data_IF_007386654327
#
_entry.id   IF_007386654327
#
_cell.length_a   1.000
_cell.length_b   1.000
_cell.length_c   1.000
_cell.angle_alpha   90.00
_cell.angle_beta   90.00
_cell.angle_gamma   90.00
#
_symmetry.space_group_name_H-M   'P 1'
#
loop_
_entity.id
_entity.type
_entity.pdbx_description
1 polymer ?
#
# COMPACT_ATOMS: atom_id res chain seq x y z
N UNK A 1 -23.08 -12.80 30.05
CA UNK A 1 -23.46 -11.33 30.02
C UNK A 1 -22.08 -10.90 30.65
N UNK A 2 -21.36 -11.56 31.70
CA UNK A 2 -20.14 -10.92 32.58
C UNK A 2 -18.83 -10.41 31.25
N UNK A 3 -19.05 -11.13 29.77
CA UNK A 3 -17.93 -10.73 29.23
C UNK A 3 -17.97 -9.46 28.35
N UNK A 4 -19.50 -9.45 27.74
CA UNK A 4 -19.89 -7.85 27.29
C UNK A 4 -19.34 -6.66 28.03
N UNK A 5 -20.02 -7.01 30.00
CA UNK A 5 -20.15 -5.66 30.56
C UNK A 5 -18.08 -5.78 30.69
N UNK A 6 -17.28 -6.87 30.46
CA UNK A 6 -15.77 -6.55 30.98
C UNK A 6 -15.44 -5.83 29.10
N UNK A 7 -15.82 -6.26 28.13
CA UNK A 7 -15.08 -5.56 26.66
C UNK A 7 -15.63 -3.80 26.76
N UNK A 8 -17.31 -3.28 27.25
CA UNK A 8 -17.69 -2.45 27.35
C UNK A 8 -16.63 -1.49 28.58
N UNK A 9 -16.07 -1.87 29.51
CA UNK A 9 -15.54 -1.18 30.36
C UNK A 9 -13.95 -0.97 30.13
N UNK A 10 -13.19 -2.09 28.95
CA UNK A 10 -12.48 -1.94 28.63
C UNK A 10 -12.08 -0.94 27.10
N UNK A 11 -13.66 -0.78 26.47
CA UNK A 11 -13.25 0.12 25.36
C UNK A 11 -13.98 1.76 26.09
N UNK A 12 -14.60 1.64 26.96
CA UNK A 12 -15.07 2.68 27.76
C UNK A 12 -13.90 3.35 28.37
N UNK A 13 -12.82 2.34 28.52
CA UNK A 13 -11.21 3.14 29.41
C UNK A 13 -10.72 3.72 28.06
N UNK A 14 -10.32 3.15 27.37
CA UNK A 14 -9.43 3.16 25.79
C UNK A 14 -9.98 4.42 25.21
N UNK A 15 -11.31 4.78 24.92
CA UNK A 15 -11.91 5.94 24.82
C UNK A 15 -11.47 7.41 25.52
N UNK A 16 -10.97 7.42 26.84
CA UNK A 16 -11.03 8.02 27.97
C UNK A 16 -9.01 8.46 27.68
N UNK A 17 -8.15 8.05 27.50
CA UNK A 17 -7.12 7.72 27.22
C UNK A 17 -6.81 9.01 25.56
N UNK A 18 -7.67 8.97 24.83
CA UNK A 18 -7.42 9.24 23.47
C UNK A 18 -8.01 11.02 23.71
N UNK A 19 -7.07 11.53 23.77
CA UNK A 19 -7.32 13.33 23.73
C UNK A 19 -7.67 13.53 22.31
N UNK A 20 -8.74 13.80 21.94
CA UNK A 20 -9.28 14.22 20.93
C UNK A 20 -8.55 15.70 20.14
N UNK A 21 -7.97 16.60 20.90
CA UNK A 21 -7.25 17.55 20.26
C UNK A 21 -6.01 16.80 19.74
N UNK A 22 -4.92 15.81 20.18
CA UNK A 22 -3.83 15.12 20.08
C UNK A 22 -4.26 14.47 18.92
N UNK A 23 -5.50 13.68 18.63
CA UNK A 23 -6.01 12.98 17.46
C UNK A 23 -6.03 13.69 16.36
N UNK A 24 -6.86 15.16 16.43
CA UNK A 24 -6.96 15.86 15.16
C UNK A 24 -5.98 16.36 14.80
N UNK A 25 -5.02 16.86 15.48
CA UNK A 25 -3.73 17.50 15.14
C UNK A 25 -2.98 16.27 14.20
N UNK A 26 -2.98 15.18 14.51
CA UNK A 26 -2.11 13.89 14.38
C UNK A 26 -3.21 13.69 12.84
N UNK A 27 -3.81 13.53 12.63
CA UNK A 27 -5.02 13.41 11.39
C UNK A 27 -4.54 14.62 10.61
N UNK A 28 -4.44 15.63 10.94
CA UNK A 28 -4.46 17.14 9.83
C UNK A 28 -2.71 16.88 9.33
N UNK A 29 -2.48 16.70 10.70
CA UNK A 29 -0.79 16.49 10.32
C UNK A 29 -0.27 15.59 9.02
N UNK A 30 -0.69 14.41 8.80
CA UNK A 30 -1.45 13.11 8.50
C UNK A 30 -1.54 13.35 6.61
N UNK A 31 -2.83 14.45 7.19
CA UNK A 31 -3.77 14.83 5.61
C UNK A 31 -1.82 15.50 4.69
N UNK A 32 -1.53 16.58 5.58
CA UNK A 32 -0.50 17.36 4.81
C UNK A 32 0.56 17.00 4.31
N UNK A 33 0.91 15.89 4.85
CA UNK A 33 1.98 14.69 4.71
C UNK A 33 1.29 14.48 3.35
N UNK A 34 0.24 13.63 3.25
CA UNK A 34 -0.02 13.53 1.89
C UNK A 34 -0.15 13.93 0.85
N UNK A 35 -0.61 15.42 1.39
CA UNK A 35 -0.76 16.19 -0.06
C UNK A 35 0.14 16.98 -0.40
N UNK A 36 1.30 16.79 0.40
CA UNK A 36 2.60 17.37 0.08
C UNK A 36 3.23 16.07 -0.70
N UNK A 37 3.32 14.68 -0.84
CA UNK A 37 3.19 13.83 -1.04
C UNK A 37 3.08 13.86 -2.68
N UNK A 38 1.68 13.37 -2.83
CA UNK A 38 0.86 13.57 -4.23
C UNK A 38 1.39 14.74 -4.81
N UNK A 39 1.57 15.77 -4.30
CA UNK A 39 1.67 16.88 -4.92
C UNK A 39 3.38 17.22 -6.04
N UNK A 40 4.30 16.39 -5.12
CA UNK A 40 5.30 16.41 -5.69
C UNK A 40 5.50 14.66 -6.91
N UNK A 41 4.40 14.10 -7.04
CA UNK A 41 4.29 12.89 -7.83
C UNK A 41 3.16 13.31 -8.92
N UNK A 42 3.08 14.83 -9.08
CA UNK A 42 2.07 15.15 -10.17
C UNK A 42 2.78 14.94 -11.14
N UNK A 43 1.46 14.52 -12.14
CA UNK A 43 2.39 14.29 -13.25
C UNK A 43 3.48 13.16 -13.91
N UNK A 44 3.67 12.62 -12.97
CA UNK A 44 5.15 11.45 -12.95
C UNK A 44 4.59 9.95 -13.39
N UNK A 45 4.84 9.60 -14.63
CA UNK A 45 4.86 8.63 -14.87
C UNK A 45 5.67 7.28 -14.64
N UNK A 46 4.98 6.15 -13.79
CA UNK A 46 5.17 5.44 -12.85
C UNK A 46 5.06 4.13 -12.45
N UNK A 47 5.54 3.46 -11.78
CA UNK A 47 4.87 2.23 -11.07
C UNK A 47 4.76 2.76 -9.71
N UNK A 48 3.44 1.93 -9.21
CA UNK A 48 3.14 2.00 -8.24
C UNK A 48 2.68 0.79 -7.16
N UNK A 49 2.53 0.66 -5.83
CA UNK A 49 2.37 -0.55 -4.98
C UNK A 49 1.95 0.24 -4.58
N UNK A 50 0.25 -1.14 -3.94
CA UNK A 50 -0.66 -0.88 -2.87
C UNK A 50 -0.63 -1.79 -1.92
N UNK A 51 -0.71 -1.85 -0.89
CA UNK A 51 -1.96 -2.89 -0.28
C UNK A 51 -2.83 -2.43 0.85
N UNK A 52 -3.66 -3.38 1.52
CA UNK A 52 -4.66 -3.16 2.47
C UNK A 52 -3.80 -3.10 3.50
N UNK A 53 -4.54 -2.23 4.32
CA UNK A 53 -4.03 -1.71 5.78
C UNK A 53 -3.66 -2.82 6.68
N UNK A 54 -4.85 -4.11 6.82
CA UNK A 54 -4.78 -5.48 7.32
C UNK A 54 -3.60 -5.72 6.84
N UNK A 55 -3.78 -6.19 5.67
CA UNK A 55 -2.03 -7.06 5.08
C UNK A 55 -0.81 -6.83 5.38
N UNK A 56 -0.72 -5.52 5.60
CA UNK A 56 0.48 -4.84 5.93
C UNK A 56 0.92 -5.11 7.56
N UNK A 57 -0.28 -4.87 8.63
CA UNK A 57 -0.30 -5.36 10.15
C UNK A 57 -0.54 -6.49 10.06
N UNK A 58 -0.78 -7.62 9.37
CA UNK A 58 -0.67 -8.91 9.18
C UNK A 58 -0.45 -9.41 7.96
N UNK A 59 1.17 -9.41 8.11
CA UNK A 59 1.60 -10.20 6.53
C UNK A 59 1.07 -11.64 6.42
N UNK A 60 1.12 -12.07 5.16
CA UNK A 60 0.46 -13.31 4.96
C UNK A 60 1.83 -14.68 5.17
N UNK A 61 2.88 -14.14 4.88
CA UNK A 61 3.92 -14.80 6.09
C UNK A 61 5.24 -13.78 6.58
N UNK A 62 4.56 -13.73 8.00
CA UNK A 62 5.14 -13.03 8.78
C UNK A 62 6.88 -13.14 9.06
N UNK A 63 7.36 -14.10 8.70
CA UNK A 63 8.84 -14.39 9.02
C UNK A 63 9.67 -13.93 7.62
N UNK A 64 9.76 -13.69 6.85
CA UNK A 64 10.08 -12.99 5.32
C UNK A 64 8.85 -11.58 4.97
N UNK A 65 8.18 -11.21 6.16
CA UNK A 65 7.40 -9.86 5.25
C UNK A 65 6.48 -10.12 4.55
N UNK A 66 6.37 -11.35 3.75
CA UNK A 66 5.64 -11.45 2.48
C UNK A 66 4.32 -11.05 2.70
N UNK A 67 3.49 -10.10 1.91
CA UNK A 67 2.07 -9.71 2.20
C UNK A 67 1.31 -10.15 0.38
N UNK A 68 -0.04 -9.64 0.40
CA UNK A 68 -0.54 -9.37 -0.68
C UNK A 68 -0.43 -7.87 -1.19
N UNK A 69 0.65 -7.34 -1.91
CA UNK A 69 1.24 -5.98 -2.36
C UNK A 69 0.29 -5.98 -4.02
N UNK A 70 -0.89 -4.93 -4.63
CA UNK A 70 -1.32 -4.99 -6.02
C UNK A 70 0.30 -4.12 -6.51
N UNK A 71 1.23 -4.07 -7.82
CA UNK A 71 1.76 -3.72 -8.33
C UNK A 71 1.39 -3.44 -9.98
N UNK A 72 0.99 -2.07 -10.39
CA UNK A 72 0.99 -1.72 -11.47
C UNK A 72 1.37 -0.24 -11.98
N UNK A 73 0.75 0.55 -13.12
CA UNK A 73 1.49 1.58 -13.73
C UNK A 73 0.22 2.64 -14.00
N UNK A 74 1.11 3.59 -14.13
CA UNK A 74 0.21 4.98 -14.07
C UNK A 74 1.24 6.39 -15.17
N UNK A 75 0.31 6.71 -16.26
CA UNK A 75 1.04 7.68 -17.00
C UNK A 75 1.49 9.41 -15.73
N UNK A 76 0.36 9.14 -14.96
CA UNK A 76 0.35 9.93 -13.72
C UNK A 76 -0.23 9.08 -12.66
N UNK A 77 0.67 9.05 -11.72
CA UNK A 77 0.45 8.56 -10.75
C UNK A 77 -0.28 8.83 -9.52
N UNK A 78 -0.16 10.40 -9.41
CA UNK A 78 -0.81 11.09 -8.17
C UNK A 78 -2.40 11.21 -8.40
N UNK A 79 -2.67 11.16 -9.91
CA UNK A 79 -4.25 11.12 -10.47
C UNK A 79 -4.53 10.03 -9.69
N UNK A 80 -3.70 8.75 -10.38
CA UNK A 80 -4.49 7.52 -10.12
C UNK A 80 -4.70 7.09 -8.63
N UNK A 81 -3.38 7.59 -7.59
CA UNK A 81 -3.51 7.53 -6.31
C UNK A 81 -5.29 8.11 -5.82
N UNK A 82 -5.62 9.42 -6.41
CA UNK A 82 -6.87 10.53 -5.94
C UNK A 82 -7.81 9.63 -6.37
N UNK A 83 -7.95 8.97 -7.20
CA UNK A 83 -8.98 8.34 -7.46
C UNK A 83 -9.41 6.66 -7.31
N UNK A 84 -8.01 5.94 -6.35
CA UNK A 84 -8.34 4.91 -5.09
C UNK A 84 -8.77 5.61 -4.39
N UNK A 85 -8.35 6.88 -3.61
CA UNK A 85 -8.25 7.16 -2.10
C UNK A 85 -9.88 7.55 -2.67
N UNK A 86 -10.69 8.39 -2.98
CA UNK A 86 -11.79 9.20 -3.21
C UNK A 86 -13.35 8.61 -3.36
N UNK A 87 -12.57 7.00 -3.96
CA UNK A 87 -13.55 5.97 -3.95
C UNK A 87 -13.82 5.14 -3.02
N UNK A 88 -14.78 5.09 -2.03
CA UNK A 88 -14.94 4.74 -0.82
C UNK A 88 -15.92 3.30 -1.90
N UNK A 89 -15.31 2.17 -2.39
CA UNK A 89 -16.54 1.12 -2.97
C UNK A 89 -16.95 0.96 -1.95
N UNK A 90 -18.18 0.21 -2.31
CA UNK A 90 -19.43 -0.25 -1.71
C UNK A 90 -18.48 -2.00 -1.09
N UNK A 91 -18.10 -2.89 -1.81
CA UNK A 91 -17.47 -3.63 -1.86
C UNK A 91 -16.21 -3.57 -1.20
N UNK A 92 -15.65 -2.40 -0.58
CA UNK A 92 -13.85 -2.29 -0.49
C UNK A 92 -13.85 -1.46 0.84
N UNK A 93 -14.62 -1.91 1.89
CA UNK A 93 -14.72 -1.22 3.32
C UNK A 93 -13.35 -0.28 3.92
N UNK A 94 -12.20 -0.79 3.58
CA UNK A 94 -11.04 -0.32 3.97
C UNK A 94 -9.73 0.76 2.57
N UNK A 95 -9.61 1.71 2.67
CA UNK A 95 -8.77 2.17 1.89
C UNK A 95 -7.63 1.74 1.75
N UNK A 96 -6.91 1.66 0.36
CA UNK A 96 -5.66 1.08 -0.24
C UNK A 96 -4.39 2.13 0.31
N UNK A 97 -3.44 1.73 0.80
CA UNK A 97 -2.24 2.34 1.40
C UNK A 97 -1.22 1.97 0.24
N UNK A 98 -0.46 3.67 0.22
CA UNK A 98 -0.07 3.70 -0.85
C UNK A 98 1.68 2.86 0.22
N UNK A 99 2.49 1.80 -1.02
CA UNK A 99 3.62 1.64 -0.38
C UNK A 99 4.87 2.35 -1.08
N UNK A 100 4.45 2.70 -2.24
CA UNK A 100 5.80 2.63 -3.00
C UNK A 100 5.38 3.00 -4.73
N UNK A 101 6.74 4.32 -4.59
CA UNK A 101 6.36 4.60 -6.56
C UNK A 101 7.50 4.78 -6.71
N UNK A 102 7.78 4.68 -8.07
CA UNK A 102 8.69 3.52 -8.96
C UNK A 102 8.83 4.78 -10.11
N UNK A 103 9.74 5.86 -10.65
CA UNK A 103 9.32 6.69 -11.74
C UNK A 103 10.36 5.90 -12.59
N UNK A 104 9.40 5.64 -13.87
CA UNK A 104 10.13 5.41 -14.90
C UNK A 104 11.23 6.01 -15.74
N UNK A 105 11.01 7.51 -15.95
CA UNK A 105 11.83 8.39 -16.00
C UNK A 105 10.84 8.52 -17.61
N UNK A 106 11.87 8.01 -18.43
CA UNK A 106 11.06 8.35 -20.28
C UNK A 106 10.93 6.89 -21.16
N UNK A 107 10.83 6.07 -20.33
CA UNK A 107 10.43 4.69 -20.05
C UNK A 107 9.37 4.13 -20.56
N UNK A 108 8.87 3.27 -21.71
CA UNK A 108 7.31 3.01 -21.42
C UNK A 108 6.88 2.42 -20.14
N UNK A 109 5.84 3.05 -19.76
CA UNK A 109 5.40 2.07 -18.24
C UNK A 109 4.86 0.87 -18.53
N UNK A 110 4.30 0.42 -19.70
CA UNK A 110 3.74 -0.86 -19.49
C UNK A 110 4.68 -2.09 -19.64
N UNK A 111 5.78 -1.54 -20.45
CA UNK A 111 6.88 -2.49 -20.57
C UNK A 111 7.62 -2.60 -19.07
N UNK A 112 7.73 -1.60 -18.35
CA UNK A 112 8.31 -1.55 -16.79
C UNK A 112 7.21 -2.12 -16.05
N UNK A 113 6.52 -2.91 -16.09
CA UNK A 113 5.13 -2.78 -15.28
C UNK A 113 5.53 -4.48 -15.50
N UNK A 114 5.10 -4.53 -16.92
CA UNK A 114 5.42 -6.28 -17.20
C UNK A 114 6.65 -6.75 -16.85
N UNK A 115 7.92 -6.30 -16.93
CA UNK A 115 8.96 -6.50 -16.14
C UNK A 115 8.97 -6.97 -14.73
N UNK A 116 8.38 -5.53 -14.32
CA UNK A 116 8.20 -5.93 -12.83
C UNK A 116 7.24 -7.42 -12.47
N UNK A 117 6.24 -7.50 -13.31
CA UNK A 117 4.88 -8.91 -13.05
C UNK A 117 6.02 -10.49 -13.37
N UNK A 118 6.88 -9.94 -14.27
CA UNK A 118 7.42 -10.85 -14.59
C UNK A 118 8.61 -11.75 -13.84
N UNK A 119 9.61 -10.55 -13.47
CA UNK A 119 10.25 -11.18 -11.94
C UNK A 119 9.47 -11.58 -10.89
N UNK A 120 8.40 -11.00 -9.86
CA UNK A 120 7.78 -11.60 -9.48
C UNK A 120 7.28 -12.84 -9.55
N UNK A 121 6.79 -13.05 -11.08
CA UNK A 121 6.15 -14.44 -11.12
C UNK A 121 7.53 -15.55 -10.83
N UNK A 122 8.57 -14.77 -11.77
CA UNK A 122 9.32 -15.90 -11.51
C UNK A 122 10.53 -16.00 -10.83
N UNK A 123 10.11 -15.43 -9.72
CA UNK A 123 10.77 -15.58 -8.13
C UNK A 123 9.55 -16.62 -7.24
N UNK A 124 8.27 -16.94 -7.76
CA UNK A 124 7.43 -17.05 -7.10
C UNK A 124 6.27 -16.64 -6.15
N UNK A 125 6.40 -14.89 -6.19
CA UNK A 125 5.56 -14.38 -5.56
C UNK A 125 4.21 -14.21 -6.07
N UNK A 126 3.96 -15.70 -6.66
CA UNK A 126 2.09 -15.48 -7.38
C UNK A 126 1.16 -15.32 -6.18
N UNK A 127 0.12 -15.04 -6.06
CA UNK A 127 -0.95 -14.71 -5.19
C UNK A 127 -1.82 -16.29 -5.46
N UNK A 128 -1.44 -17.02 -4.14
CA UNK A 128 -1.87 -18.36 -4.54
C UNK A 128 -3.38 -17.92 -4.09
N UNK A 129 -4.08 -17.29 -3.84
CA UNK A 129 -5.79 -16.99 -3.62
C UNK A 129 -6.52 -16.88 -4.77
N UNK A 130 -5.71 -16.43 -6.03
CA UNK A 130 -6.17 -16.38 -7.35
C UNK A 130 -5.79 -16.77 -8.37
N UNK A 131 -4.97 -18.16 -8.06
CA UNK A 131 -5.13 -19.22 -9.48
C UNK A 131 -5.86 -19.74 -10.13
N UNK A 132 -6.07 -19.05 -11.50
CA UNK A 132 -6.95 -19.58 -12.45
C UNK A 132 -8.13 -18.52 -12.77
N UNK A 133 -8.06 -17.30 -12.17
CA UNK A 133 -9.24 -16.11 -12.40
C UNK A 133 -8.62 -14.64 -13.46
N UNK A 134 -8.78 -14.75 -13.96
CA UNK A 134 -8.39 -13.15 -14.54
C UNK A 134 -8.11 -11.74 -14.49
N UNK A 135 -8.93 -11.99 -12.91
CA UNK A 135 -8.76 -10.24 -12.63
C UNK A 135 -7.96 -10.26 -11.21
N UNK A 136 -7.28 -9.71 -11.16
CA UNK A 136 -6.39 -9.32 -9.84
C UNK A 136 -5.01 -10.31 -9.88
N UNK A 137 -4.17 -10.19 -11.11
CA UNK A 137 -3.15 -10.73 -12.00
C UNK A 137 -1.81 -9.59 -11.50
N UNK A 138 -2.38 -8.54 -10.61
CA UNK A 138 -1.44 -7.61 -10.46
C UNK A 138 -1.25 -7.72 -8.82
N UNK A 139 -2.05 -8.76 -8.11
CA UNK A 139 -1.64 -8.63 -6.71
C UNK A 139 -0.74 -9.88 -6.55
N UNK A 140 0.96 -9.71 -5.74
CA UNK A 140 1.83 -10.70 -5.51
C UNK A 140 1.82 -10.93 -4.49
N UNK A 141 2.35 -12.17 -3.70
CA UNK A 141 2.28 -12.24 -2.21
C UNK A 141 4.48 -11.78 -2.18
N UNK A 142 4.38 -10.55 -1.94
CA UNK A 142 5.69 -9.79 -1.89
C UNK A 142 5.80 -9.49 -0.81
N UNK A 143 7.17 -8.50 -0.64
CA UNK A 143 7.59 -7.35 0.63
C UNK A 143 8.29 -6.04 -0.08
N UNK A 144 8.27 -5.50 0.37
CA UNK A 144 8.88 -3.90 0.16
C UNK A 144 10.39 -3.87 -0.32
N UNK A 145 11.36 -4.70 0.31
CA UNK A 145 12.77 -4.34 -0.22
C UNK A 145 12.66 -5.59 -1.29
N UNK A 146 11.60 -6.78 -1.76
CA UNK A 146 12.05 -7.30 -3.31
C UNK A 146 11.79 -6.15 -4.82
N UNK A 147 10.82 -5.32 -3.82
CA UNK A 147 9.89 -4.41 -5.17
C UNK A 147 11.40 -3.16 -5.62
N UNK A 148 11.82 -3.01 -4.18
CA UNK A 148 12.95 -2.08 -4.00
C UNK A 148 14.24 -2.87 -4.83
N UNK A 149 14.84 -3.91 -4.52
CA UNK A 149 15.54 -4.57 -5.41
C UNK A 149 15.29 -4.97 -6.48
N UNK A 150 14.14 -5.47 -6.87
CA UNK A 150 13.37 -5.06 -8.68
C UNK A 150 13.68 -3.42 -9.31
N UNK A 151 12.89 -2.42 -8.33
CA UNK A 151 13.50 -1.15 -8.59
C UNK A 151 14.93 -0.53 -9.35
N UNK A 152 15.92 -1.30 -8.78
CA UNK A 152 17.24 -1.14 -8.48
C UNK A 152 18.14 -1.79 -9.31
N UNK A 153 17.27 -3.62 -9.66
CA UNK A 153 17.93 -3.83 -11.25
C UNK A 153 17.76 -3.21 -12.53
N UNK A 154 16.48 -2.93 -12.88
CA UNK A 154 16.15 -1.99 -13.76
C UNK A 154 16.42 -0.51 -13.69
N UNK A 155 16.91 -0.10 -12.83
CA UNK A 155 17.37 1.19 -12.42
C UNK A 155 16.52 2.37 -12.45
N UNK A 156 15.61 1.99 -12.54
CA UNK A 156 14.14 3.07 -11.19
C UNK A 156 14.55 3.77 -10.04
N UNK A 157 13.89 5.20 -10.40
CA UNK A 157 14.26 6.25 -9.30
C UNK A 157 12.97 6.04 -8.37
N UNK A 158 13.40 5.52 -6.96
CA UNK A 158 12.58 5.61 -5.75
C UNK A 158 12.00 6.98 -5.57
N UNK A 159 10.48 7.28 -5.88
CA UNK A 159 10.13 9.06 -5.45
C UNK A 159 9.39 8.88 -4.41
N UNK A 160 8.93 7.58 -3.87
CA UNK A 160 7.96 7.54 -2.64
C UNK A 160 8.17 6.19 -1.65
N UNK A 161 8.36 6.29 -0.48
CA UNK A 161 8.24 4.67 0.58
C UNK A 161 7.11 5.13 1.49
N UNK A 162 6.18 4.70 1.34
CA UNK A 162 5.21 4.76 2.32
C UNK A 162 5.94 3.76 3.77
N UNK A 163 5.14 4.02 4.53
CA UNK A 163 5.83 3.00 5.94
C UNK A 163 4.63 2.33 6.25
N UNK A 164 4.33 0.96 6.41
CA UNK A 164 3.09 0.59 6.99
C UNK A 164 3.56 1.12 8.45
N UNK A 165 2.28 2.40 8.97
CA UNK A 165 1.59 2.70 10.00
C UNK A 165 2.28 1.63 10.85
N UNK A 166 1.98 0.77 10.70
CA UNK A 166 2.05 -0.75 12.29
C UNK A 166 3.29 -1.30 12.28
N UNK A 167 4.69 -1.12 11.36
CA UNK A 167 5.49 -1.54 11.37
C UNK A 167 6.48 -1.31 12.59
N UNK A 168 5.96 -1.39 13.56
CA UNK A 168 7.06 -1.06 14.36
C UNK A 168 8.52 -2.12 14.39
N UNK A 169 9.61 -1.41 15.09
CA UNK A 169 10.78 -2.08 14.88
C UNK A 169 11.01 -3.66 16.13
#
# INVERSE_FOLDING_TARGET
>A
MKLLIANKAAIESALKDQDPVVEAEAAAKEEREAATTLASLEGIAGIYAFSYGWYLESPVDPQHGNTLIKVGESLNVAQHIREHTSKARAHMPEPLALIRVYSTGARAVTEVERAFHDLLRTAGHINPRRVGREVGVEWFLTNEDFLDSIAKVIGLRTLYTGRSEFATE
#
